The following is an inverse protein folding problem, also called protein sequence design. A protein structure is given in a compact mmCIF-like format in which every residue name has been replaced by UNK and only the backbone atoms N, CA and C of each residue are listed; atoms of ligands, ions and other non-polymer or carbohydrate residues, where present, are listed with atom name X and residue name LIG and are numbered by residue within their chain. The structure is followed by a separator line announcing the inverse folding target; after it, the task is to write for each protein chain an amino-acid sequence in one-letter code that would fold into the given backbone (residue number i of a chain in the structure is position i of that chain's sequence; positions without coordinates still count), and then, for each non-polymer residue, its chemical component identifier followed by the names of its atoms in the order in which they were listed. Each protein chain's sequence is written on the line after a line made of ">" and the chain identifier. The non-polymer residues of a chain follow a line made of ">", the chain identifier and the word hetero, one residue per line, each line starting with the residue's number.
data_IF_508388576195
#
_entry.id   IF_508388576195
#
_cell.length_a   1.000
_cell.length_b   1.000
_cell.length_c   1.000
_cell.angle_alpha   90.00
_cell.angle_beta   90.00
_cell.angle_gamma   90.00
#
_symmetry.space_group_name_H-M   'P 1'
#
loop_
_entity.id
_entity.type
_entity.pdbx_description
1 polymer ?
#
# COMPACT_ATOMS: atom_id res chain seq x y z
N UNK A 1 -27.41 -17.67 4.72
CA UNK A 1 -26.09 -18.59 4.29
C UNK A 1 -25.14 -17.15 4.20
N UNK A 2 -24.40 -17.30 5.12
CA UNK A 2 -23.04 -16.47 5.57
C UNK A 2 -21.76 -17.04 4.27
N UNK A 3 -21.13 -16.21 3.89
CA UNK A 3 -20.21 -16.14 2.86
C UNK A 3 -19.14 -16.95 3.49
N UNK A 4 -18.31 -18.10 2.72
CA UNK A 4 -17.62 -18.65 3.23
C UNK A 4 -16.05 -17.73 3.10
N UNK A 5 -15.40 -18.41 4.14
CA UNK A 5 -14.21 -17.46 4.36
C UNK A 5 -13.20 -17.16 3.01
N UNK A 6 -13.22 -18.04 2.40
CA UNK A 6 -12.48 -18.09 0.52
C UNK A 6 -13.21 -17.18 -0.17
N UNK A 7 -15.08 -16.71 0.13
CA UNK A 7 -15.19 -15.10 -0.35
C UNK A 7 -15.28 -14.29 0.56
N UNK A 8 -14.99 -14.58 1.62
CA UNK A 8 -14.57 -13.21 2.22
C UNK A 8 -13.52 -12.57 2.32
N UNK A 9 -12.72 -13.41 1.89
CA UNK A 9 -11.38 -12.87 1.57
C UNK A 9 -10.66 -12.57 0.03
N UNK A 10 -11.65 -12.97 -0.60
CA UNK A 10 -12.16 -13.12 -2.62
C UNK A 10 -12.43 -10.94 -2.43
N UNK A 11 -13.27 -11.27 -1.65
CA UNK A 11 -14.21 -9.51 -1.60
C UNK A 11 -13.32 -8.71 -1.10
N UNK A 12 -12.58 -8.87 0.32
CA UNK A 12 -11.71 -7.93 0.82
C UNK A 12 -10.49 -7.36 -0.15
N UNK A 13 -9.82 -8.89 -0.76
CA UNK A 13 -8.87 -8.54 -1.82
C UNK A 13 -9.21 -7.65 -3.19
N UNK A 14 -10.56 -7.63 -3.71
CA UNK A 14 -10.78 -6.75 -4.72
C UNK A 14 -11.13 -5.53 -4.02
N UNK A 15 -11.30 -5.50 -3.35
CA UNK A 15 -12.13 -4.11 -2.63
C UNK A 15 -10.17 -3.58 -2.05
N UNK A 16 -9.52 -3.82 -1.97
CA UNK A 16 -8.03 -3.01 -2.22
C UNK A 16 -7.84 -1.73 -2.79
N UNK A 17 -7.99 -2.03 -4.06
CA UNK A 17 -7.78 -0.74 -4.76
C UNK A 17 -8.99 0.39 -4.43
N UNK A 18 -9.64 0.21 -4.08
CA UNK A 18 -10.55 1.41 -4.29
C UNK A 18 -10.59 1.99 -2.44
N UNK A 19 -9.40 1.78 -1.77
CA UNK A 19 -8.30 2.53 -0.91
C UNK A 19 -8.64 3.71 -1.49
N UNK A 20 -7.96 4.14 -2.74
CA UNK A 20 -7.27 5.09 -3.79
C UNK A 20 -8.47 5.91 -4.54
N UNK A 21 -8.70 7.31 -4.46
CA UNK A 21 -9.77 7.99 -5.30
C UNK A 21 -8.43 8.55 -6.56
N UNK A 22 -9.54 8.55 -7.93
CA UNK A 22 -8.98 9.51 -8.52
C UNK A 22 -7.47 9.21 -9.24
N UNK A 23 -7.50 7.90 -9.02
CA UNK A 23 -5.90 7.65 -9.06
C UNK A 23 -5.06 8.34 -11.06
N UNK A 24 -4.35 8.97 -10.85
CA UNK A 24 -3.85 10.01 -12.16
C UNK A 24 -2.15 8.72 -12.07
N UNK A 25 -2.74 7.88 -13.34
CA UNK A 25 -0.72 7.28 -13.60
C UNK A 25 0.28 8.45 -14.44
N UNK A 26 1.01 8.24 -13.60
CA UNK A 26 2.28 9.31 -13.89
C UNK A 26 3.37 8.28 -15.31
N UNK A 27 2.53 8.61 -16.13
CA UNK A 27 3.06 7.69 -17.32
C UNK A 27 4.73 8.04 -18.02
N UNK A 28 5.01 8.92 -18.03
CA UNK A 28 6.61 9.59 -18.64
C UNK A 28 7.15 9.94 -17.50
N UNK A 29 8.60 9.65 -17.53
CA UNK A 29 9.61 9.98 -16.10
C UNK A 29 11.34 10.09 -17.73
N UNK A 30 11.83 11.09 -16.86
CA UNK A 30 13.08 11.12 -17.14
C UNK A 30 13.87 10.03 -16.17
N UNK A 31 14.84 9.48 -16.97
CA UNK A 31 15.57 8.32 -15.96
C UNK A 31 17.07 8.48 -16.79
N UNK A 32 18.22 8.34 -15.61
CA UNK A 32 19.49 8.44 -16.01
C UNK A 32 20.33 7.58 -15.04
N UNK A 33 20.72 6.55 -15.86
CA UNK A 33 21.57 5.45 -15.14
C UNK A 33 22.89 6.05 -14.91
N UNK A 34 23.08 5.41 -13.26
CA UNK A 34 24.27 5.81 -12.74
C UNK A 34 25.21 4.16 -12.44
N UNK A 35 25.53 3.80 -13.07
CA UNK A 35 26.15 2.45 -13.12
C UNK A 35 27.32 2.42 -11.92
N UNK A 36 28.21 3.35 -11.73
CA UNK A 36 29.59 3.38 -10.80
C UNK A 36 28.69 4.57 -9.68
N UNK A 37 27.94 4.94 -9.61
CA UNK A 37 27.49 5.49 -8.76
C UNK A 37 27.82 7.25 -8.73
N UNK A 38 28.86 7.48 -9.44
CA UNK A 38 29.33 8.24 -9.59
C UNK A 38 28.70 10.20 -9.02
N UNK A 39 27.43 10.04 -9.60
CA UNK A 39 26.34 10.73 -9.37
C UNK A 39 26.64 11.41 -7.89
N UNK A 40 26.70 10.54 -7.29
CA UNK A 40 26.81 10.50 -5.81
C UNK A 40 25.43 10.21 -4.99
N UNK A 41 24.87 10.82 -3.91
CA UNK A 41 23.70 10.78 -2.94
C UNK A 41 22.58 11.76 -3.34
N UNK A 42 23.04 12.91 -3.80
CA UNK A 42 22.10 13.68 -4.36
C UNK A 42 21.32 13.82 -6.02
N UNK A 43 20.21 14.32 -6.24
CA UNK A 43 19.81 14.02 -7.68
C UNK A 43 20.51 14.88 -8.25
N UNK A 44 21.16 14.39 -9.53
CA UNK A 44 21.80 14.80 -10.44
C UNK A 44 21.11 16.06 -11.61
N UNK A 45 21.78 16.88 -12.65
CA UNK A 45 20.97 17.14 -13.10
C UNK A 45 19.87 16.40 -14.66
N UNK A 46 19.03 16.38 -14.18
CA UNK A 46 17.92 15.15 -14.90
C UNK A 46 17.72 15.54 -16.57
N UNK A 47 18.48 16.69 -16.94
CA UNK A 47 17.57 17.30 -18.12
C UNK A 47 18.26 16.37 -19.63
N UNK A 48 19.56 15.62 -18.91
CA UNK A 48 19.45 14.92 -20.18
C UNK A 48 19.34 13.25 -19.87
N UNK A 49 18.55 12.81 -19.02
CA UNK A 49 17.82 11.68 -18.92
C UNK A 49 16.79 11.40 -19.96
N UNK A 50 17.04 10.03 -20.20
CA UNK A 50 16.71 9.02 -21.25
C UNK A 50 15.03 8.65 -21.14
N UNK A 51 13.91 9.11 -21.61
CA UNK A 51 12.54 8.77 -21.69
C UNK A 51 12.41 7.26 -20.99
N UNK A 52 11.23 7.22 -20.02
CA UNK A 52 10.85 5.75 -19.54
C UNK A 52 9.20 6.04 -19.21
N UNK A 53 8.60 5.07 -18.89
CA UNK A 53 7.46 5.25 -19.07
C UNK A 53 7.02 3.99 -18.25
N UNK A 54 5.72 3.98 -17.63
CA UNK A 54 5.46 2.75 -16.62
C UNK A 54 5.27 1.55 -17.85
N UNK A 55 5.54 0.73 -17.23
CA UNK A 55 5.27 -0.92 -18.17
C UNK A 55 7.06 -0.80 -18.58
N UNK A 56 7.65 0.05 -18.58
CA UNK A 56 8.87 -0.52 -18.98
C UNK A 56 10.07 -0.92 -18.49
N UNK A 57 11.29 -1.47 -18.52
CA UNK A 57 12.12 -2.50 -17.61
C UNK A 57 13.34 -1.83 -17.50
N UNK A 58 14.23 -1.67 -16.67
CA UNK A 58 15.16 -1.62 -15.68
C UNK A 58 15.98 -2.86 -15.53
N UNK A 59 17.39 -2.67 -15.66
CA UNK A 59 18.35 -4.22 -15.53
C UNK A 59 19.39 -3.17 -14.88
N UNK A 60 20.03 -3.84 -13.29
CA UNK A 60 21.18 -3.98 -13.67
C UNK A 60 22.06 -4.87 -12.29
N UNK A 61 23.19 -4.91 -12.33
CA UNK A 61 23.39 -5.62 -11.02
C UNK A 61 24.37 -4.31 -10.25
N UNK A 62 23.71 -4.26 -8.93
CA UNK A 62 24.88 -2.91 -8.20
C UNK A 62 24.82 -1.94 -9.15
N UNK A 63 23.62 -1.60 -9.51
CA UNK A 63 23.61 -0.45 -10.44
C UNK A 63 22.62 0.35 -9.64
N UNK A 64 22.73 1.47 -9.93
CA UNK A 64 21.47 2.84 -9.70
C UNK A 64 21.02 3.54 -10.77
N UNK A 65 19.77 3.93 -10.83
CA UNK A 65 18.98 4.32 -12.03
C UNK A 65 18.09 5.59 -10.94
N UNK A 66 18.68 7.13 -11.41
CA UNK A 66 17.73 7.75 -11.49
C UNK A 66 16.56 7.74 -12.10
N UNK A 67 15.55 8.76 -11.20
CA UNK A 67 14.29 8.67 -11.98
C UNK A 67 13.37 9.27 -11.77
N UNK A 68 12.73 10.90 -12.66
CA UNK A 68 12.48 11.87 -12.38
C UNK A 68 10.97 12.17 -13.22
N UNK A 69 10.07 12.83 -12.23
CA UNK A 69 9.13 13.55 -12.62
C UNK A 69 8.73 14.58 -12.05
N UNK A 70 8.19 15.97 -12.52
CA UNK A 70 7.20 16.89 -12.29
C UNK A 70 6.01 16.78 -12.23
N UNK A 71 5.05 17.21 -11.43
CA UNK A 71 3.61 17.12 -11.43
C UNK A 71 3.15 18.22 -11.00
N UNK A 72 1.64 18.03 -11.54
CA UNK A 72 0.99 19.49 -11.10
C UNK A 72 0.17 18.40 -10.20
N UNK A 73 -0.02 18.78 -8.90
CA UNK A 73 -1.15 18.22 -8.10
C UNK A 73 -2.63 18.56 -8.14
N UNK A 74 -3.59 17.73 -8.79
CA UNK A 74 -4.91 18.55 -8.62
C UNK A 74 -5.44 19.44 -7.52
N UNK A 75 -5.73 20.65 -8.17
CA UNK A 75 -6.11 21.55 -6.77
C UNK A 75 -7.09 21.58 -6.09
N UNK A 76 -8.87 20.48 -6.48
CA UNK A 76 -9.77 19.91 -6.10
C UNK A 76 -9.46 19.17 -4.86
N UNK A 77 -8.45 18.23 -4.99
CA UNK A 77 -7.58 17.72 -4.16
C UNK A 77 -7.33 18.39 -2.11
N UNK A 78 -7.55 19.65 -2.30
CA UNK A 78 -7.14 20.42 -1.08
C UNK A 78 -8.26 19.59 -0.17
N UNK A 79 -7.44 19.14 0.88
CA UNK A 79 -7.85 18.65 2.11
C UNK A 79 -8.09 17.02 1.91
N UNK A 80 -7.94 16.76 1.31
CA UNK A 80 -7.37 15.13 1.33
C UNK A 80 -5.96 14.69 1.41
N UNK A 81 -6.18 13.46 1.83
CA UNK A 81 -4.98 13.04 2.07
C UNK A 81 -4.34 12.51 1.19
N UNK A 82 -3.47 13.45 0.18
CA UNK A 82 -2.52 12.66 -0.78
C UNK A 82 -1.92 11.33 -1.14
N UNK A 83 -1.86 11.13 -1.95
CA UNK A 83 -0.68 9.46 -1.64
C UNK A 83 -0.10 9.23 -3.18
N UNK A 84 1.28 9.34 -3.50
CA UNK A 84 1.90 8.57 -4.23
C UNK A 84 2.03 6.99 -4.42
N UNK A 85 2.06 6.18 -5.16
CA UNK A 85 2.11 5.11 -5.20
C UNK A 85 2.72 4.29 -6.21
N UNK A 86 4.23 3.71 -6.04
CA UNK A 86 5.22 3.52 -6.65
C UNK A 86 5.82 2.06 -6.37
N UNK A 87 5.65 1.24 -7.52
CA UNK A 87 6.25 -0.06 -7.49
C UNK A 87 7.23 0.08 -8.51
N UNK A 88 8.57 -0.33 -8.45
CA UNK A 88 9.52 0.35 -9.77
C UNK A 88 10.02 -1.76 -9.91
N UNK A 89 9.20 -2.70 -9.16
CA UNK A 89 10.03 -3.63 -8.75
C UNK A 89 10.60 -5.12 -9.73
N UNK A 90 11.11 -5.97 -9.33
CA UNK A 90 11.25 -7.25 -9.78
C UNK A 90 10.11 -7.92 -10.39
N UNK A 91 10.74 -8.95 -11.72
CA UNK A 91 9.51 -9.25 -12.74
C UNK A 91 9.39 -10.56 -12.48
N UNK A 92 10.47 -10.96 -11.47
CA UNK A 92 11.08 -12.43 -12.24
C UNK A 92 10.66 -13.20 -9.83
N UNK A 93 10.69 -14.58 -9.74
CA UNK A 93 11.00 -15.29 -8.24
C UNK A 93 12.18 -15.27 -8.10
N UNK A 94 12.29 -15.89 -6.97
CA UNK A 94 13.32 -16.91 -6.77
C UNK A 94 14.20 -15.85 -5.72
N UNK A 95 15.83 -15.79 -5.86
CA UNK A 95 16.80 -14.36 -5.07
C UNK A 95 16.57 -13.31 -5.98
N UNK A 96 15.83 -12.74 -6.49
CA UNK A 96 16.06 -11.34 -6.97
C UNK A 96 15.52 -10.80 -5.20
N UNK A 97 16.72 -9.52 -5.31
CA UNK A 97 16.38 -8.71 -3.71
C UNK A 97 14.88 -7.55 -3.95
N UNK A 98 14.78 -7.84 -5.39
CA UNK A 98 13.39 -6.22 -5.44
C UNK A 98 14.39 -5.32 -5.49
N UNK A 99 13.50 -4.07 -5.41
CA UNK A 99 13.99 -2.66 -5.97
C UNK A 99 14.22 -2.23 -4.49
N UNK A 100 15.49 -1.20 -4.45
CA UNK A 100 15.29 -0.44 -2.98
C UNK A 100 15.10 0.99 -3.81
N UNK A 101 14.82 1.77 -3.14
CA UNK A 101 15.05 3.56 -3.20
C UNK A 101 14.87 4.67 -2.34
N UNK A 102 15.43 5.52 -2.94
CA UNK A 102 15.32 6.55 -1.97
C UNK A 102 14.81 8.07 -2.74
N UNK A 103 13.55 8.47 -2.38
CA UNK A 103 12.89 8.97 -3.06
C UNK A 103 13.43 10.48 -2.35
N UNK A 104 13.68 11.36 -3.36
CA UNK A 104 13.21 12.87 -2.83
C UNK A 104 12.40 13.51 -3.56
N UNK A 105 11.64 14.25 -2.56
CA UNK A 105 10.80 15.13 -3.27
C UNK A 105 11.14 16.85 -2.97
N UNK A 106 10.70 17.37 -4.66
CA UNK A 106 11.08 18.89 -4.48
C UNK A 106 12.61 18.66 -3.98
N UNK A 107 13.79 17.91 -4.46
CA UNK A 107 15.23 18.09 -4.51
C UNK A 107 15.63 17.54 -2.76
N UNK A 108 14.81 17.45 -1.77
CA UNK A 108 15.08 16.89 -0.30
C UNK A 108 14.87 15.37 -0.44
N UNK A 109 15.57 14.91 0.66
CA UNK A 109 15.39 13.42 0.65
C UNK A 109 14.27 12.97 1.33
N UNK A 110 13.26 12.25 1.35
CA UNK A 110 12.01 12.45 1.99
C UNK A 110 11.48 11.04 2.57
N UNK A 111 11.58 9.91 1.95
CA UNK A 111 11.32 8.62 2.53
C UNK A 111 11.88 7.36 1.37
N UNK A 112 12.38 6.38 2.28
CA UNK A 112 12.78 5.18 1.38
C UNK A 112 11.48 4.31 0.84
N UNK A 113 11.43 3.58 -0.65
CA UNK A 113 10.21 3.04 -1.15
C UNK A 113 11.21 1.82 -2.24
N UNK A 114 10.38 1.00 -1.35
CA UNK A 114 10.92 -0.68 -1.77
C UNK A 114 9.43 -1.14 -2.50
N UNK A 115 9.09 -2.48 -1.89
CA UNK A 115 8.47 -3.73 -2.33
C UNK A 115 7.40 -3.62 -1.27
N UNK A 116 7.75 -3.42 -0.08
CA UNK A 116 7.16 -3.58 1.03
C UNK A 116 6.51 -1.77 1.59
N UNK A 117 7.15 -0.60 0.66
CA UNK A 117 6.68 0.51 1.48
C UNK A 117 6.44 1.53 0.19
N UNK A 118 5.54 1.38 -0.31
CA UNK A 118 5.01 1.91 -2.01
C UNK A 118 3.89 3.32 -1.98
N UNK A 119 3.72 3.37 -0.54
CA UNK A 119 2.95 4.86 -0.48
C UNK A 119 3.86 5.68 0.19
N UNK A 120 3.45 6.84 -0.67
CA UNK A 120 4.14 7.98 -0.56
C UNK A 120 3.32 9.11 0.10
N UNK A 121 2.96 9.42 1.29
CA UNK A 121 2.19 10.76 1.54
C UNK A 121 2.66 11.87 1.54
N UNK A 122 2.14 12.52 0.65
CA UNK A 122 2.43 14.25 0.70
C UNK A 122 1.57 15.01 1.56
N UNK A 123 2.46 16.29 1.86
CA UNK A 123 2.15 16.88 2.60
C UNK A 123 0.57 17.96 2.77
N UNK A 124 -0.30 17.97 3.50
CA UNK A 124 -1.14 18.45 3.35
C UNK A 124 -1.48 19.85 2.17
N UNK A 125 -0.57 20.80 2.06
CA UNK A 125 -0.33 21.60 1.31
C UNK A 125 -0.24 22.09 0.12
N UNK A 126 -0.25 20.81 -0.40
CA UNK A 126 0.53 20.16 -1.44
C UNK A 126 -0.62 20.22 -3.37
N UNK A 127 -1.88 20.08 -2.54
CA UNK A 127 -2.94 20.51 -3.82
C UNK A 127 -2.54 21.68 -4.40
N UNK A 128 -2.89 21.84 -5.78
CA UNK A 128 -2.72 22.69 -6.55
C UNK A 128 -1.24 23.54 -6.59
N UNK A 129 -0.20 22.57 -6.13
CA UNK A 129 1.20 22.75 -6.19
C UNK A 129 1.64 22.10 -7.44
N UNK A 130 2.79 22.30 -7.89
CA UNK A 130 3.81 21.51 -8.60
C UNK A 130 4.53 20.70 -7.55
N UNK A 131 4.79 19.30 -7.77
CA UNK A 131 5.79 18.92 -7.07
C UNK A 131 6.45 17.79 -7.77
N UNK A 132 8.07 17.77 -7.45
CA UNK A 132 9.01 16.53 -8.47
C UNK A 132 9.58 15.80 -7.30
N UNK A 133 8.85 14.47 -8.29
CA UNK A 133 9.69 13.65 -7.83
C UNK A 133 11.05 12.86 -7.89
N UNK A 134 11.81 12.58 -7.41
CA UNK A 134 13.10 12.21 -8.35
C UNK A 134 13.48 10.45 -7.41
N UNK A 135 13.51 9.44 -7.69
CA UNK A 135 14.19 8.32 -7.07
C UNK A 135 15.76 8.02 -7.16
N UNK A 136 16.43 7.30 -6.24
CA UNK A 136 17.69 6.73 -6.47
C UNK A 136 17.11 5.27 -6.53
N UNK A 137 16.42 4.68 -7.80
CA UNK A 137 16.57 3.28 -7.77
C UNK A 137 17.76 2.55 -7.48
N UNK A 138 18.44 1.26 -6.52
CA UNK A 138 19.27 0.07 -6.37
C UNK A 138 18.38 -0.77 -7.53
N UNK A 139 19.30 -1.26 -7.90
CA UNK A 139 19.08 -2.85 -8.78
C UNK A 139 19.11 -4.02 -7.76
N UNK A 140 19.56 -3.78 -6.76
CA UNK A 140 19.99 -5.09 -6.14
C UNK A 140 20.93 -5.89 -6.51
N UNK A 141 21.39 -6.86 -5.40
CA UNK A 141 22.38 -7.91 -6.23
C UNK A 141 21.76 -8.97 -5.42
N UNK A 142 21.85 -10.33 -6.70
CA UNK A 142 21.30 -11.81 -6.19
C UNK A 142 21.51 -12.37 -4.69
N UNK A 143 20.94 -13.04 -4.15
CA UNK A 143 20.68 -13.21 -3.01
C UNK A 143 21.48 -14.36 -2.80
N UNK A 144 22.60 -14.94 -3.09
CA UNK A 144 23.24 -16.28 -3.21
C UNK A 144 23.60 -16.96 -4.70
N UNK A 145 22.98 -16.50 -5.64
CA UNK A 145 22.73 -17.07 -6.51
C UNK A 145 24.02 -16.56 -7.50
N UNK A 146 23.89 -17.04 -8.83
CA UNK A 146 25.30 -16.46 -9.88
C UNK A 146 24.83 -15.26 -9.82
N UNK A 147 25.91 -14.78 -10.36
CA UNK A 147 25.77 -12.75 -10.08
C UNK A 147 25.41 -12.67 -11.72
N UNK A 148 24.05 -12.79 -11.19
CA UNK A 148 23.20 -11.98 -13.10
C UNK A 148 22.84 -10.91 -12.73
N UNK A 149 22.71 -10.14 -13.77
CA UNK A 149 21.94 -8.71 -13.27
C UNK A 149 20.38 -8.78 -13.18
N UNK A 150 19.44 -8.10 -12.42
CA UNK A 150 18.66 -7.92 -11.63
C UNK A 150 17.78 -7.12 -12.36
N UNK A 151 16.56 -7.66 -13.45
CA UNK A 151 15.50 -6.98 -13.94
C UNK A 151 14.29 -6.51 -13.58
N UNK A 152 14.34 -5.56 -13.29
CA UNK A 152 12.96 -5.09 -12.98
C UNK A 152 12.23 -4.16 -13.51
N UNK A 153 10.51 -3.56 -13.34
CA UNK A 153 10.22 -3.01 -14.21
C UNK A 153 9.21 -2.27 -13.55
N UNK A 154 8.94 -0.92 -14.11
CA UNK A 154 8.09 0.04 -13.62
C UNK A 154 6.50 -0.29 -13.44
N UNK A 155 6.34 -0.99 -12.71
CA UNK A 155 4.61 -1.70 -12.42
C UNK A 155 3.70 -0.87 -12.33
N UNK A 156 3.68 0.61 -11.45
CA UNK A 156 3.10 1.55 -10.95
C UNK A 156 3.72 2.83 -10.24
N UNK A 157 3.02 3.78 -11.06
CA UNK A 157 3.85 5.12 -10.64
C UNK A 157 2.08 5.70 -10.88
N UNK A 158 1.61 6.18 -9.51
CA UNK A 158 0.19 7.09 -9.51
C UNK A 158 0.43 7.45 -8.91
N UNK A 159 -0.54 9.08 -8.86
CA UNK A 159 -0.66 10.31 -7.85
C UNK A 159 -2.62 9.75 -7.57
N UNK A 160 -2.28 9.70 -6.33
CA UNK A 160 -3.99 9.25 -5.65
C UNK A 160 -4.95 10.38 -4.68
N UNK A 161 -6.15 10.12 -4.04
CA UNK A 161 -5.77 10.75 -2.36
C UNK A 161 -6.63 9.39 -1.94
N UNK A 162 -5.88 9.12 -0.62
CA UNK A 162 -6.62 7.82 0.42
C UNK A 162 -8.01 8.33 0.62
N UNK A 163 -9.16 7.29 0.50
CA UNK A 163 -10.46 7.32 1.25
C UNK A 163 -10.28 6.73 2.46
N UNK A 164 -10.21 7.59 3.33
CA UNK A 164 -9.98 7.37 4.62
C UNK A 164 -10.98 5.88 5.04
N UNK A 165 -12.81 5.83 4.67
CA UNK A 165 -13.22 5.32 5.61
C UNK A 165 -13.06 3.57 4.55
N UNK A 166 -12.88 3.94 3.15
CA UNK A 166 -12.18 2.67 2.57
C UNK A 166 -10.72 1.90 2.91
N UNK A 167 -9.82 2.67 3.33
CA UNK A 167 -8.68 1.80 4.04
C UNK A 167 -9.19 1.55 5.18
N UNK A 168 -9.90 2.33 6.18
CA UNK A 168 -9.98 1.18 7.82
C UNK A 168 -11.28 0.41 7.09
N UNK A 169 -11.49 0.08 6.37
CA UNK A 169 -12.60 -0.83 6.17
C UNK A 169 -12.13 -2.28 5.65
N UNK A 170 -10.86 -1.86 4.81
CA UNK A 170 -10.09 -2.71 4.24
C UNK A 170 -8.94 -3.75 5.60
N UNK A 171 -8.42 -2.86 6.19
CA UNK A 171 -7.62 -2.99 7.14
C UNK A 171 -8.01 -3.79 8.13
N UNK A 172 -9.23 -3.37 8.45
CA UNK A 172 -10.05 -3.62 9.65
C UNK A 172 -10.68 -5.28 9.22
N UNK A 173 -11.13 -5.38 7.85
CA UNK A 173 -11.49 -6.33 7.70
C UNK A 173 -10.77 -7.29 7.47
N UNK A 174 -9.51 -7.27 6.65
CA UNK A 174 -8.46 -7.91 7.04
C UNK A 174 -7.61 -8.72 7.94
N UNK A 175 -7.72 -7.67 8.88
CA UNK A 175 -6.98 -8.05 10.52
C UNK A 175 -8.14 -9.35 11.00
N UNK A 176 -9.45 -8.81 11.22
CA UNK A 176 -11.01 -9.80 11.33
C UNK A 176 -10.66 -10.93 10.56
N UNK A 177 -10.51 -10.74 9.57
CA UNK A 177 -10.27 -12.36 8.66
C UNK A 177 -9.34 -13.06 9.52
N UNK A 178 -8.17 -12.63 9.60
CA UNK A 178 -6.81 -12.98 9.78
C UNK A 178 -7.02 -13.62 11.13
N UNK A 179 -7.94 -12.82 12.39
CA UNK A 179 -8.07 -13.38 13.43
C UNK A 179 -8.95 -14.72 13.51
N UNK A 180 -10.44 -14.53 12.56
CA UNK A 180 -11.22 -15.78 12.31
C UNK A 180 -10.71 -16.86 11.76
N UNK A 181 -9.76 -16.90 10.80
CA UNK A 181 -9.38 -17.78 10.43
C UNK A 181 -8.07 -18.47 11.59
N UNK A 182 -7.38 -18.13 12.27
CA UNK A 182 -6.44 -18.38 13.19
C UNK A 182 -7.55 -19.29 14.94
N UNK A 183 -8.58 -19.41 14.43
CA UNK A 183 -9.19 -19.70 15.59
C UNK A 183 -10.00 -21.38 15.44
N UNK A 184 -10.11 -22.06 16.21
CA UNK A 184 -10.82 -23.00 16.68
C UNK A 184 -12.03 -23.15 16.25
N UNK A 185 -12.80 -24.34 15.45
CA UNK A 185 -14.02 -24.51 14.76
C UNK A 185 -14.84 -23.97 15.93
N UNK A 186 -14.79 -24.30 17.33
CA UNK A 186 -15.36 -24.74 18.20
C UNK A 186 -15.65 -22.88 19.01
N UNK A 187 -15.07 -22.05 18.46
CA UNK A 187 -14.72 -20.63 19.22
C UNK A 187 -15.59 -20.04 19.06
N UNK A 188 -16.52 -19.30 20.32
CA UNK A 188 -17.81 -18.64 19.80
C UNK A 188 -17.36 -17.43 18.89
N UNK A 189 -16.16 -17.02 18.72
CA UNK A 189 -15.77 -15.70 18.70
C UNK A 189 -15.81 -15.56 16.97
N UNK A 190 -15.44 -17.01 16.44
CA UNK A 190 -15.51 -17.10 15.24
C UNK A 190 -16.49 -17.18 14.20
N UNK A 191 -17.87 -17.46 15.10
CA UNK A 191 -19.08 -17.49 14.49
C UNK A 191 -19.44 -15.58 14.61
N UNK A 192 -19.25 -14.89 15.50
CA UNK A 192 -19.45 -13.29 15.54
C UNK A 192 -18.69 -12.89 14.78
N UNK A 193 -17.08 -13.09 14.56
CA UNK A 193 -16.28 -12.77 13.10
C UNK A 193 -16.98 -12.54 11.90
N UNK A 194 -17.27 -13.60 11.63
CA UNK A 194 -17.92 -13.90 10.41
C UNK A 194 -19.63 -13.39 10.18
N UNK A 195 -20.27 -13.55 11.09
CA UNK A 195 -21.53 -12.07 10.81
C UNK A 195 -21.25 -11.31 10.51
N UNK A 196 -20.10 -10.40 11.66
CA UNK A 196 -19.88 -8.84 11.25
C UNK A 196 -19.15 -8.73 9.95
N UNK A 197 -18.24 -9.35 9.61
CA UNK A 197 -17.73 -9.43 8.10
C UNK A 197 -18.75 -9.60 7.37
N UNK A 198 -19.47 -10.41 7.45
CA UNK A 198 -20.46 -10.90 6.26
C UNK A 198 -21.41 -9.65 6.11
N UNK A 199 -21.96 -9.30 7.41
CA UNK A 199 -23.21 -8.21 7.30
C UNK A 199 -22.35 -6.78 6.46
N UNK A 200 -20.87 -6.71 6.72
CA UNK A 200 -20.07 -4.94 6.31
C UNK A 200 -19.86 -5.24 4.73
N UNK A 201 -19.27 -6.11 4.25
CA UNK A 201 -19.58 -6.85 2.91
C UNK A 201 -20.21 -6.61 2.27
N UNK A 202 -21.45 -7.07 2.47
CA UNK A 202 -22.57 -7.09 1.83
C UNK A 202 -23.19 -5.75 1.97
N UNK A 203 -23.36 -4.96 2.61
CA UNK A 203 -23.32 -3.50 2.37
C UNK A 203 -22.79 -2.73 1.20
N UNK A 204 -21.58 -2.99 0.31
CA UNK A 204 -21.03 -2.69 -0.24
C UNK A 204 -22.17 -2.82 -1.72
N UNK A 205 -22.20 -1.36 -2.45
CA UNK A 205 -22.96 -1.56 -3.69
C UNK A 205 -22.16 -1.82 -4.50
N UNK A 206 -21.97 -3.07 -5.46
CA UNK A 206 -20.82 -3.46 -6.24
C UNK A 206 -21.49 -3.37 -7.51
N UNK A 207 -23.13 -2.45 -7.51
CA UNK A 207 -23.29 -2.03 -8.91
C UNK A 207 -22.59 -1.35 -9.83
N UNK A 208 -22.20 -0.33 -9.30
CA UNK A 208 -21.28 0.78 -9.59
C UNK A 208 -20.13 0.70 -8.66
N UNK A 209 -18.72 -0.07 -9.03
CA UNK A 209 -18.01 0.21 -7.86
C UNK A 209 -17.28 1.42 -8.06
N UNK A 210 -16.61 2.09 -7.28
CA UNK A 210 -16.03 3.36 -7.47
C UNK A 210 -17.31 4.77 -7.37
N UNK A 211 -18.14 4.85 -7.63
CA UNK A 211 -19.12 5.65 -7.77
C UNK A 211 -19.29 6.14 -6.60
N UNK A 212 -20.01 7.67 -6.02
CA UNK A 212 -20.22 8.03 -4.98
C UNK A 212 -21.72 7.44 -4.41
N UNK A 213 -22.40 6.31 -4.85
CA UNK A 213 -23.15 5.42 -4.00
C UNK A 213 -22.42 4.10 -3.73
N UNK A 214 -21.41 4.14 -4.02
CA UNK A 214 -20.45 2.63 -4.24
C UNK A 214 -20.25 3.51 -2.76
N UNK A 215 -19.14 4.51 -2.44
CA UNK A 215 -18.52 5.09 -1.46
C UNK A 215 -19.26 5.28 -0.29
N UNK A 216 -20.98 5.71 -0.34
CA UNK A 216 -21.31 5.59 0.47
C UNK A 216 -21.84 4.40 1.57
N UNK A 217 -22.01 3.78 0.61
CA UNK A 217 -21.79 1.89 1.60
C UNK A 217 -20.47 1.50 1.98
N UNK A 218 -19.52 2.03 1.39
CA UNK A 218 -17.96 2.00 1.91
C UNK A 218 -18.46 2.51 3.31
N UNK A 219 -19.29 3.69 3.52
CA UNK A 219 -18.87 4.23 4.38
C UNK A 219 -19.94 3.92 5.38
N UNK A 220 -20.97 3.03 5.30
CA UNK A 220 -21.94 2.79 6.24
C UNK A 220 -21.11 0.85 6.69
N UNK A 221 -20.59 0.45 5.75
CA UNK A 221 -19.63 -0.74 6.34
C UNK A 221 -18.58 -0.66 7.08
N UNK A 222 -17.83 0.55 6.97
CA UNK A 222 -17.25 1.05 7.93
C UNK A 222 -17.76 1.30 9.29
N UNK A 223 -19.09 1.97 9.43
CA UNK A 223 -19.02 2.47 10.50
C UNK A 223 -19.63 0.92 11.19
N UNK A 224 -20.31 0.32 10.66
CA UNK A 224 -20.35 -0.99 10.81
C UNK A 224 -19.19 -1.92 11.29
N UNK A 225 -18.35 -2.14 10.84
CA UNK A 225 -17.31 -3.01 11.66
C UNK A 225 -16.12 -2.43 12.36
N UNK A 226 -16.33 -1.04 12.89
CA UNK A 226 -15.72 -0.24 13.58
C UNK A 226 -16.46 -0.51 14.92
N UNK A 227 -17.44 -0.50 14.68
CA UNK A 227 -18.58 -0.18 15.84
C UNK A 227 -17.93 -1.77 16.26
N UNK A 228 -18.23 -2.73 15.80
CA UNK A 228 -18.02 -4.39 16.89
C UNK A 228 -16.40 -4.33 16.53
N UNK A 229 -15.50 -3.83 15.80
CA UNK A 229 -14.17 -4.06 16.29
C UNK A 229 -13.81 -3.75 17.56
N UNK A 230 -14.55 -2.48 17.89
CA UNK A 230 -14.38 -1.99 19.45
C UNK A 230 -15.00 -2.57 20.03
N UNK A 231 -15.50 -3.26 20.38
CA UNK A 231 -16.43 -4.23 20.98
C UNK A 231 -15.69 -5.38 20.87
N UNK A 232 -15.29 -5.37 20.31
CA UNK A 232 -14.08 -6.69 20.03
C UNK A 232 -13.00 -6.49 20.68
N UNK A 233 -12.50 -5.84 20.46
CA UNK A 233 -11.14 -5.16 20.63
C UNK A 233 -11.43 -5.27 22.42
N UNK A 234 -12.43 -4.68 23.22
CA UNK A 234 -13.05 -4.65 24.22
C UNK A 234 -12.69 -5.93 25.02
N UNK A 235 -13.33 -6.69 24.44
CA UNK A 235 -13.52 -7.92 25.36
C UNK A 235 -12.04 -8.47 24.91
N UNK A 236 -11.35 -8.35 23.70
CA UNK A 236 -10.21 -8.99 23.57
C UNK A 236 -8.92 -8.59 24.67
N UNK A 237 -8.94 -7.60 24.54
CA UNK A 237 -8.59 -6.59 25.39
C UNK A 237 -8.67 -7.30 26.91
N UNK A 238 -9.73 -7.25 27.08
CA UNK A 238 -9.96 -7.88 28.73
C UNK A 238 -9.98 -9.09 28.61
N UNK A 239 -9.97 -9.99 27.71
CA UNK A 239 -9.53 -11.24 27.92
C UNK A 239 -7.58 -11.33 27.66
N UNK A 240 -7.17 -10.04 26.95
CA UNK A 240 -5.93 -10.35 27.29
C UNK A 240 -5.24 -9.98 28.81
N UNK A 241 -5.94 -9.16 29.01
CA UNK A 241 -5.85 -8.96 30.65
C UNK A 241 -5.96 -9.52 31.79
N UNK A 242 -7.42 -10.40 31.57
CA UNK A 242 -7.54 -11.54 32.42
C UNK A 242 -6.56 -12.54 32.40
N UNK A 243 -5.76 -12.90 31.10
CA UNK A 243 -5.63 -14.22 31.10
C UNK A 243 -3.99 -14.03 31.48
N UNK A 244 -3.40 -12.71 31.64
CA UNK A 244 -2.00 -12.34 32.47
C UNK A 244 -2.11 -12.01 33.84
N UNK A 245 -3.47 -11.85 34.40
CA UNK A 245 -4.08 -11.36 35.91
C UNK A 245 -3.63 -13.17 36.30
N UNK A 246 -4.48 -14.25 35.63
CA UNK A 246 -4.95 -15.64 35.77
C UNK A 246 -3.06 -16.12 36.23
N UNK A 247 -2.51 -15.59 34.97
CA UNK A 247 -0.96 -16.36 35.08
C UNK A 247 -0.04 -15.76 36.31
N UNK A 248 -0.34 -14.61 36.65
CA UNK A 248 -0.03 -14.31 37.75
C UNK A 248 -0.06 -14.37 39.17
N UNK A 249 -0.95 -15.17 39.35
CA UNK A 249 -1.92 -15.76 40.42
C UNK A 249 -1.17 -17.19 40.30
N UNK A 250 -1.31 -17.83 39.65
CA UNK A 250 -0.59 -19.00 39.50
C UNK A 250 0.72 -19.36 39.84
N UNK A 251 1.81 -18.17 39.98
CA UNK A 251 2.91 -18.32 39.95
C UNK A 251 3.28 -17.68 41.03
N UNK A 252 2.07 -17.43 41.94
CA UNK A 252 2.50 -17.11 43.88
C UNK A 252 1.95 -18.52 44.47
#
# INVERSE_FOLDING_TARGET
>A
MFWTDEKLGARIAEFERYRYREAVVLTEWLGLEDKEGANGVYPPDMKQGDPYRVGDYWTGRDMYLWLHKSVEVPAHWQGKRIVGLFDFGRTGSGNNSGFESLLFLNGKPYQGVDSNHQEVFLEPDTAGTAVSFTFRLWSGIEGGGLPVPQEHRIKRAELAWLDDAADNLYYTGRAMLAVYKSLGGSNPLKQELQTVLDRAFRLLDWSRPGSEAFYASVREADEQLTAHHTXXXXXXXXXXTLRRWNRSIRLR
#
